data_IF_764460988611
#
_entry.id   IF_764460988611
#
_cell.length_a   1.000
_cell.length_b   1.000
_cell.length_c   1.000
_cell.angle_alpha   90.00
_cell.angle_beta   90.00
_cell.angle_gamma   90.00
#
_symmetry.space_group_name_H-M   'P 1'
#
loop_
_entity.id
_entity.type
_entity.pdbx_description
1 polymer ?
#
# COMPACT_ATOMS: atom_id res chain seq x y z
N UNK A 1 -7.78 0.79 -0.21
CA UNK A 1 -9.41 1.56 0.57
C UNK A 1 -9.85 2.63 -0.86
N UNK A 2 -10.75 3.22 -0.30
CA UNK A 2 -11.51 4.33 -1.02
C UNK A 2 -11.39 5.71 -0.62
N UNK A 3 -10.80 6.63 -0.91
CA UNK A 3 -10.86 8.10 -0.76
C UNK A 3 -12.33 8.37 -0.10
N UNK A 4 -12.31 9.02 1.23
CA UNK A 4 -13.59 10.02 1.30
C UNK A 4 -14.00 11.48 1.17
N UNK A 5 -14.97 11.66 0.98
CA UNK A 5 -14.96 12.84 0.80
C UNK A 5 -14.49 14.15 1.72
N UNK A 6 -13.75 15.30 1.22
CA UNK A 6 -13.13 15.80 2.18
C UNK A 6 -11.44 15.50 2.63
N UNK A 7 -11.43 14.27 1.55
CA UNK A 7 -10.01 13.79 2.32
C UNK A 7 -9.16 13.89 1.13
N UNK A 8 -8.04 14.33 0.89
CA UNK A 8 -6.63 14.09 -0.16
C UNK A 8 -5.95 12.53 -0.16
N UNK A 9 -5.55 12.42 -1.38
CA UNK A 9 -5.31 11.11 -1.84
C UNK A 9 -3.98 10.52 -0.35
N UNK A 10 -3.14 11.41 -0.01
CA UNK A 10 -2.07 11.13 0.82
C UNK A 10 -2.62 11.32 2.17
N UNK A 11 -3.91 11.80 2.89
CA UNK A 11 -4.25 11.82 4.03
C UNK A 11 -5.61 10.30 4.02
N UNK A 12 -6.16 9.90 2.96
CA UNK A 12 -6.63 8.36 2.87
C UNK A 12 -5.37 7.44 2.63
N UNK A 13 -4.44 7.47 2.47
CA UNK A 13 -3.28 6.61 2.56
C UNK A 13 -2.95 6.17 3.58
N UNK A 14 -2.60 7.49 4.15
CA UNK A 14 -2.59 7.43 5.76
C UNK A 14 -3.51 6.75 6.78
N UNK A 15 -4.42 7.26 6.57
CA UNK A 15 -6.03 7.20 7.62
C UNK A 15 -5.65 4.83 7.05
N UNK A 16 -6.13 4.96 5.88
CA UNK A 16 -6.65 3.45 5.37
C UNK A 16 -5.08 2.31 5.75
N UNK A 17 -4.15 3.08 5.75
CA UNK A 17 -2.98 2.00 6.48
C UNK A 17 -3.45 1.85 8.26
N UNK A 18 -3.34 3.29 8.58
CA UNK A 18 -3.51 3.14 10.11
C UNK A 18 -4.28 2.01 10.41
N UNK A 19 -6.18 2.26 10.06
CA UNK A 19 -6.64 1.41 10.19
C UNK A 19 -6.62 -0.17 9.88
N UNK A 20 -5.69 -0.23 9.15
CA UNK A 20 -6.04 -1.97 9.00
C UNK A 20 -4.15 -2.25 9.46
N UNK A 21 -3.53 -1.27 9.43
CA UNK A 21 -2.19 -2.44 10.31
C UNK A 21 -2.02 -1.68 11.29
N UNK A 22 -2.55 -0.56 12.38
CA UNK A 22 -1.99 0.59 13.28
C UNK A 22 -0.51 0.66 12.96
N UNK A 23 -0.56 1.06 11.92
CA UNK A 23 0.65 1.32 11.31
C UNK A 23 0.50 3.04 10.93
N UNK A 24 1.59 3.90 11.66
CA UNK A 24 1.98 5.44 11.38
C UNK A 24 2.89 5.24 10.07
N UNK A 25 2.50 6.23 9.25
CA UNK A 25 3.65 5.98 8.12
C UNK A 25 3.66 7.68 7.39
N UNK A 26 4.62 7.96 6.70
CA UNK A 26 5.20 9.10 6.55
C UNK A 26 6.08 8.96 5.23
N UNK A 27 6.29 10.26 4.53
CA UNK A 27 6.98 10.68 2.68
C UNK A 27 6.62 9.76 1.96
N UNK A 28 5.00 10.07 2.16
CA UNK A 28 4.19 9.72 0.91
C UNK A 28 4.98 9.72 -0.66
N UNK A 29 5.14 9.13 -1.84
CA UNK A 29 5.30 9.19 -2.93
C UNK A 29 4.77 8.77 -4.05
N UNK A 30 3.95 9.45 -4.67
CA UNK A 30 3.46 8.98 -5.27
C UNK A 30 3.95 8.46 -6.98
N UNK A 31 3.68 7.24 -6.94
CA UNK A 31 4.12 6.03 -8.30
C UNK A 31 3.34 6.32 -9.44
N UNK A 32 2.13 5.75 -9.62
CA UNK A 32 1.46 5.84 -10.67
C UNK A 32 0.05 5.12 -10.19
N UNK A 33 -0.64 5.53 -11.45
CA UNK A 33 -2.21 5.43 -11.60
C UNK A 33 -2.44 4.25 -12.52
N UNK A 34 -3.97 3.63 -12.48
CA UNK A 34 -3.94 2.35 -13.10
C UNK A 34 -5.92 2.40 -13.24
N UNK A 35 -6.37 2.44 -14.49
CA UNK A 35 -7.65 2.12 -14.30
C UNK A 35 -8.13 0.90 -13.52
N UNK A 36 -9.26 1.11 -13.13
CA UNK A 36 -9.51 -0.17 -12.32
C UNK A 36 -11.01 -0.18 -12.75
N UNK A 37 -11.71 -1.48 -13.75
CA UNK A 37 -12.92 -1.72 -14.03
C UNK A 37 -14.22 -2.19 -13.27
N UNK A 38 -13.82 -2.55 -12.25
CA UNK A 38 -14.73 -3.01 -11.23
C UNK A 38 -15.09 -2.60 -10.09
N UNK A 39 -15.77 -2.05 -9.87
CA UNK A 39 -16.74 -1.62 -10.56
C UNK A 39 -16.08 -0.61 -11.51
N UNK A 40 -16.42 1.05 -11.58
CA UNK A 40 -15.62 2.14 -12.39
C UNK A 40 -14.66 2.45 -11.16
N UNK A 41 -13.05 2.60 -11.54
CA UNK A 41 -12.12 3.41 -10.64
C UNK A 41 -11.21 3.47 -10.78
N UNK A 42 -10.61 4.42 -10.38
CA UNK A 42 -9.00 4.57 -10.12
C UNK A 42 -8.24 4.02 -9.08
N UNK A 43 -6.78 3.10 -9.27
CA UNK A 43 -5.74 2.28 -8.25
C UNK A 43 -5.02 3.89 -8.38
N UNK A 44 -4.50 4.10 -7.64
CA UNK A 44 -3.17 5.00 -7.22
C UNK A 44 -2.38 4.59 -6.57
N UNK A 45 -0.85 4.21 -6.99
CA UNK A 45 -0.24 3.71 -5.94
C UNK A 45 0.88 4.45 -5.37
N UNK A 46 1.34 4.40 -4.38
CA UNK A 46 2.41 5.79 -3.32
C UNK A 46 3.36 4.32 -2.26
N UNK A 47 4.40 5.06 -2.45
CA UNK A 47 5.42 4.41 -1.41
C UNK A 47 5.66 5.36 -0.48
N UNK A 48 5.54 5.20 0.77
CA UNK A 48 5.56 5.40 2.06
C UNK A 48 6.43 4.93 2.69
N UNK A 49 7.39 5.55 3.88
CA UNK A 49 8.14 5.26 5.19
C UNK A 49 7.66 4.65 6.38
N UNK A 50 7.89 3.55 7.04
CA UNK A 50 6.96 3.35 8.59
C UNK A 50 7.67 4.78 9.40
N UNK A 51 7.07 5.19 10.48
CA UNK A 51 6.98 6.31 11.30
C UNK A 51 6.84 5.17 12.46
N UNK A 52 5.89 4.69 12.83
CA UNK A 52 6.06 4.09 14.01
C UNK A 52 4.23 3.23 14.15
N UNK A 53 4.19 2.81 15.42
CA UNK A 53 3.20 1.82 15.85
C UNK A 53 3.70 -0.02 15.95
N UNK A 54 2.85 -0.61 16.25
CA UNK A 54 2.88 -1.92 16.05
C UNK A 54 1.94 -2.60 15.18
N UNK A 55 2.58 -3.41 14.36
CA UNK A 55 1.85 -3.88 13.40
C UNK A 55 0.64 -4.95 14.22
N UNK A 56 -0.64 -4.43 13.49
CA UNK A 56 -2.20 -4.76 14.18
C UNK A 56 -3.01 -5.14 13.14
N UNK A 57 -2.95 -6.56 12.41
CA UNK A 57 -3.93 -6.40 11.12
C UNK A 57 -5.84 -6.45 11.69
N UNK A 58 -6.09 -5.40 10.87
CA UNK A 58 -7.65 -5.82 10.74
C UNK A 58 -8.25 -6.62 10.03
N UNK A 59 -8.44 -8.18 11.25
CA UNK A 59 -8.70 -9.43 10.56
C UNK A 59 -9.83 -9.40 9.34
N UNK A 60 -10.53 -8.09 9.63
CA UNK A 60 -12.08 -8.75 8.71
C UNK A 60 -11.61 -7.67 7.63
N UNK A 61 -10.69 -7.49 6.96
CA UNK A 61 -10.25 -6.86 5.51
C UNK A 61 -8.62 -7.79 5.37
N UNK A 62 -7.93 -7.99 6.21
CA UNK A 62 -6.47 -8.76 6.32
C UNK A 62 -6.99 -9.36 6.80
N UNK A 63 -6.04 -11.04 6.10
CA UNK A 63 -6.27 -12.30 6.48
C UNK A 63 -4.82 -12.52 7.14
N UNK A 64 -3.82 -11.72 6.81
CA UNK A 64 -1.89 -12.10 6.36
C UNK A 64 -1.26 -10.94 6.67
N UNK A 65 -0.34 -10.40 7.19
CA UNK A 65 0.66 -9.52 6.95
C UNK A 65 1.19 -9.83 7.74
N UNK A 66 3.22 -8.79 8.07
CA UNK A 66 3.98 -9.14 8.67
C UNK A 66 5.32 -8.60 7.98
N UNK A 67 6.42 -8.66 8.45
CA UNK A 67 7.86 -7.59 8.05
C UNK A 67 8.63 -8.31 7.17
N UNK A 68 9.08 -8.14 5.93
CA UNK A 68 9.22 -8.93 5.02
C UNK A 68 10.67 -8.03 4.98
N UNK A 69 11.93 -8.98 4.45
CA UNK A 69 13.17 -8.74 4.11
C UNK A 69 13.02 -8.63 2.23
N UNK A 70 14.00 -7.56 1.27
CA UNK A 70 14.22 -7.76 0.36
C UNK A 70 14.25 -9.12 -0.92
N UNK A 71 14.93 -9.67 0.53
CA UNK A 71 15.42 -11.23 -0.46
C UNK A 71 14.18 -12.25 0.39
N UNK A 72 13.18 -11.85 0.78
CA UNK A 72 11.99 -12.68 1.41
C UNK A 72 11.17 -12.66 1.37
N UNK A 73 10.71 -12.17 0.31
CA UNK A 73 9.02 -11.71 0.11
C UNK A 73 8.06 -12.95 0.07
N UNK A 74 7.29 -12.80 0.17
CA UNK A 74 5.91 -13.58 0.26
C UNK A 74 5.77 -13.39 -1.40
N UNK A 75 4.53 -14.42 -1.24
CA UNK A 75 3.87 -14.93 -2.92
C UNK A 75 3.18 -13.24 -3.13
N UNK A 76 3.42 -12.65 -4.26
CA UNK A 76 3.30 -11.35 -4.64
C UNK A 76 2.39 -11.59 -6.04
N UNK A 77 1.82 -10.36 -6.27
CA UNK A 77 1.16 -10.11 -7.42
C UNK A 77 1.75 -10.78 -9.21
N UNK A 78 0.80 -10.49 -9.93
CA UNK A 78 0.97 -11.01 -10.69
C UNK A 78 1.83 -9.02 -11.58
N UNK A 79 2.75 -9.73 -13.06
CA UNK A 79 3.24 -8.39 -13.35
C UNK A 79 3.33 -6.66 -13.55
N UNK A 80 1.72 -7.73 -14.53
CA UNK A 80 1.07 -6.58 -14.84
C UNK A 80 0.00 -5.60 -14.15
N UNK A 81 -0.31 -6.03 -12.88
CA UNK A 81 -0.57 -5.37 -12.24
C UNK A 81 0.14 -3.63 -11.24
N UNK A 82 -0.59 -3.22 -10.77
CA UNK A 82 0.02 -1.59 -10.20
C UNK A 82 0.49 -2.18 -8.67
N UNK A 83 0.18 -2.94 -8.03
CA UNK A 83 0.73 -3.40 -6.40
C UNK A 83 1.85 -4.27 -7.15
N UNK A 84 2.04 -5.31 -7.95
CA UNK A 84 3.67 -5.67 -8.45
C UNK A 84 4.32 -4.88 -8.66
N UNK A 85 3.64 -3.56 -9.52
CA UNK A 85 4.82 -2.79 -10.18
C UNK A 85 5.35 -1.46 -8.89
N UNK A 86 4.87 -1.41 -7.60
CA UNK A 86 5.18 -1.10 -6.80
C UNK A 86 6.28 -1.97 -6.08
N UNK A 87 6.15 -3.39 -5.56
CA UNK A 87 7.06 -3.91 -5.34
C UNK A 87 8.55 -4.06 -6.18
N UNK A 88 8.35 -4.48 -7.17
CA UNK A 88 9.44 -3.98 -8.08
C UNK A 88 10.48 -2.73 -8.27
N UNK A 89 9.84 -2.01 -8.52
CA UNK A 89 10.60 -0.70 -8.12
C UNK A 89 10.94 -0.39 -6.86
N UNK A 90 10.49 -0.88 -5.88
CA UNK A 90 10.96 -0.53 -4.42
C UNK A 90 12.05 -1.57 -4.50
N UNK A 91 12.18 -2.69 -4.76
CA UNK A 91 13.18 -3.67 -5.08
C UNK A 91 14.82 -2.97 -5.85
N UNK A 92 14.20 -2.32 -6.67
CA UNK A 92 15.08 -1.98 -7.46
C UNK A 92 15.75 -0.51 -6.62
N UNK A 93 15.56 0.29 -6.30
CA UNK A 93 15.80 1.17 -4.87
C UNK A 93 16.50 0.62 -3.89
N UNK A 94 16.16 -0.61 -3.44
CA UNK A 94 16.91 -1.65 -2.37
C UNK A 94 17.89 -2.36 -3.06
N UNK A 95 18.06 -2.49 -3.90
CA UNK A 95 19.05 -3.83 -4.51
C UNK A 95 20.70 -3.27 -4.33
#
# INVERSE_FOLDING_TARGET
>A
GFVVPGESLEEAVQRDVLELTSLNIKNLRYFKSQPWPYPCGLMVGYFAEYESGELKLQESELSKGGWFHKDALPTIPEKLSLARMLIDRWLEEHA
#
